data_IF_617294580338
#
_entry.id   IF_617294580338
#
_cell.length_a   1.000
_cell.length_b   1.000
_cell.length_c   1.000
_cell.angle_alpha   90.00
_cell.angle_beta   90.00
_cell.angle_gamma   90.00
#
_symmetry.space_group_name_H-M   'P 1'
#
loop_
_entity.id
_entity.type
_entity.pdbx_description
1 polymer ?
#
# COMPACT_ATOMS: atom_id res chain seq x y z
N UNK A 1 15.39 -11.06 7.96
CA UNK A 1 15.98 -9.82 7.78
C UNK A 1 14.65 -8.66 7.79
N UNK A 2 14.56 -8.32 8.72
CA UNK A 2 13.49 -7.24 8.39
C UNK A 2 13.72 -6.12 7.64
N UNK A 3 12.28 -5.65 6.04
CA UNK A 3 12.74 -5.08 4.60
C UNK A 3 12.57 -3.36 5.58
N UNK A 4 11.08 -3.70 6.18
CA UNK A 4 10.92 -1.81 6.60
C UNK A 4 10.89 -1.81 8.15
N UNK A 5 10.95 -1.16 8.71
CA UNK A 5 10.93 -1.15 10.60
C UNK A 5 10.73 0.42 10.68
N UNK A 6 9.67 0.83 11.18
CA UNK A 6 9.12 2.08 11.57
C UNK A 6 9.33 1.98 13.64
N UNK A 7 9.82 2.48 14.12
CA UNK A 7 10.37 3.14 15.09
C UNK A 7 10.54 4.95 15.60
N UNK A 8 9.48 4.34 16.81
CA UNK A 8 8.74 5.46 17.65
C UNK A 8 7.97 6.50 16.80
N UNK A 9 7.75 6.24 15.56
CA UNK A 9 6.88 7.02 14.52
C UNK A 9 5.73 8.00 15.48
N UNK A 10 5.89 9.05 15.63
CA UNK A 10 4.95 10.51 15.99
C UNK A 10 4.88 11.32 14.70
N UNK A 11 3.34 11.29 15.08
CA UNK A 11 2.93 12.80 13.71
C UNK A 11 2.42 13.71 14.53
N UNK A 12 2.27 15.01 14.14
CA UNK A 12 1.99 16.25 15.20
C UNK A 12 1.47 17.36 13.62
N UNK A 13 -0.04 17.65 12.97
CA UNK A 13 -0.13 18.35 12.43
C UNK A 13 -0.27 19.47 13.07
N UNK A 14 0.27 20.96 12.67
CA UNK A 14 -0.24 22.50 13.57
C UNK A 14 -0.79 23.16 12.38
N UNK A 15 -1.59 23.80 12.22
CA UNK A 15 -2.30 24.53 11.87
C UNK A 15 -1.48 25.80 12.00
N UNK A 16 -1.75 26.62 10.30
CA UNK A 16 -0.59 27.92 10.50
C UNK A 16 -0.66 29.32 11.21
N UNK A 17 -1.73 28.94 12.03
CA UNK A 17 -2.78 30.30 12.64
C UNK A 17 -3.29 30.06 14.09
N UNK A 18 -2.41 29.25 14.99
CA UNK A 18 -2.48 28.85 16.35
C UNK A 18 -4.10 28.26 16.57
N UNK A 19 -4.56 27.46 15.32
CA UNK A 19 -5.63 26.15 15.96
C UNK A 19 -5.35 25.02 16.30
N UNK A 20 -6.21 24.27 16.22
CA UNK A 20 -5.81 23.01 16.37
C UNK A 20 -4.87 22.31 15.97
N UNK A 21 -3.75 21.52 17.24
CA UNK A 21 -2.83 20.32 17.13
C UNK A 21 -3.55 18.91 17.13
N UNK A 22 -3.26 18.50 15.80
CA UNK A 22 -3.61 17.34 15.94
C UNK A 22 -2.77 15.95 15.75
N UNK A 23 -2.30 15.29 16.98
CA UNK A 23 -1.07 14.13 17.22
C UNK A 23 -2.33 12.97 16.70
N UNK A 24 -1.56 12.83 14.76
CA UNK A 24 -2.18 11.52 13.84
C UNK A 24 -1.87 10.27 14.29
N UNK A 25 -0.56 10.59 15.12
CA UNK A 25 0.85 8.89 15.48
C UNK A 25 1.36 9.68 16.81
N UNK A 26 1.46 8.42 17.54
CA UNK A 26 1.93 8.62 18.83
C UNK A 26 2.87 7.85 19.30
N UNK A 27 3.48 6.94 18.30
CA UNK A 27 4.47 5.76 19.04
C UNK A 27 4.57 4.51 18.25
N UNK A 28 4.24 4.96 16.79
CA UNK A 28 3.93 3.46 16.49
C UNK A 28 5.64 2.96 16.02
N UNK A 29 5.07 1.49 16.50
CA UNK A 29 6.47 0.62 16.03
C UNK A 29 6.08 -0.75 15.18
N UNK A 30 6.88 -0.91 14.57
CA UNK A 30 6.53 -2.23 13.69
C UNK A 30 7.67 -2.63 12.89
N UNK A 31 7.47 -3.90 12.10
CA UNK A 31 8.49 -4.40 10.89
C UNK A 31 7.79 -4.93 9.89
N UNK A 32 8.24 -5.10 9.19
CA UNK A 32 7.47 -5.88 8.10
C UNK A 32 8.91 -6.60 7.45
N UNK A 33 8.66 -7.89 7.34
CA UNK A 33 9.59 -8.59 7.10
C UNK A 33 9.72 -9.13 5.35
N UNK A 34 10.92 -9.48 4.92
CA UNK A 34 10.66 -9.71 2.83
C UNK A 34 9.81 -10.56 2.49
N UNK A 35 9.04 -10.17 1.76
CA UNK A 35 7.87 -10.95 1.03
C UNK A 35 6.47 -11.29 1.97
N UNK A 36 6.87 -10.36 2.72
CA UNK A 36 5.67 -10.49 3.82
C UNK A 36 4.29 -10.01 3.64
N UNK A 37 3.25 -10.11 3.50
CA UNK A 37 1.98 -9.63 3.02
C UNK A 37 1.24 -8.82 4.31
N UNK A 38 1.12 -7.90 4.35
CA UNK A 38 1.26 -7.01 5.99
C UNK A 38 -0.59 -6.51 5.50
N UNK A 39 -1.53 -6.78 6.49
CA UNK A 39 -2.57 -5.26 6.47
C UNK A 39 -2.53 -4.48 7.71
N UNK A 40 -2.62 -3.30 7.62
CA UNK A 40 -3.04 -2.40 8.64
C UNK A 40 -5.09 -2.00 8.41
N UNK A 41 -5.28 -2.40 9.87
CA UNK A 41 -6.76 -2.06 9.85
C UNK A 41 -7.36 -0.94 10.89
N UNK A 42 -8.06 -0.04 10.63
CA UNK A 42 -8.51 0.60 11.62
C UNK A 42 -9.54 1.56 11.30
N UNK A 43 -10.19 2.27 11.94
CA UNK A 43 -10.69 2.87 12.08
C UNK A 43 -11.09 4.33 11.03
N UNK A 44 -11.68 5.24 10.19
CA UNK A 44 -11.33 6.57 10.06
C UNK A 44 -10.90 7.29 10.67
N UNK A 45 -9.53 8.45 10.28
CA UNK A 45 -8.86 9.19 11.01
C UNK A 45 -8.03 8.84 12.43
N UNK A 46 -7.72 6.97 12.04
CA UNK A 46 -6.73 6.37 13.57
C UNK A 46 -5.23 6.49 13.00
N UNK A 47 -4.90 7.45 11.98
CA UNK A 47 -3.66 7.28 11.59
C UNK A 47 -3.44 6.57 10.19
N UNK A 48 -4.06 5.49 9.80
CA UNK A 48 -3.39 4.78 8.75
C UNK A 48 -2.83 5.67 7.28
N UNK A 49 -3.74 6.07 6.88
CA UNK A 49 -3.33 7.06 5.76
C UNK A 49 -2.05 8.07 5.78
N UNK A 50 -2.05 8.20 7.04
CA UNK A 50 -1.11 9.75 7.87
C UNK A 50 0.56 8.49 7.71
N UNK A 51 0.25 7.19 8.15
CA UNK A 51 1.41 6.20 8.33
C UNK A 51 1.83 5.90 7.14
N UNK A 52 0.95 5.50 6.18
CA UNK A 52 1.22 5.05 4.84
C UNK A 52 2.40 6.53 4.07
N UNK A 53 1.51 6.99 4.26
CA UNK A 53 2.31 8.74 3.41
C UNK A 53 3.59 8.76 4.28
N UNK A 54 4.02 8.78 5.54
CA UNK A 54 5.13 8.60 5.59
C UNK A 54 6.28 7.87 5.50
N UNK A 55 5.77 6.41 5.48
CA UNK A 55 6.52 5.32 5.30
C UNK A 55 6.97 5.30 3.56
N UNK A 56 5.76 5.83 2.84
CA UNK A 56 5.98 6.06 1.01
C UNK A 56 6.63 7.43 0.96
N UNK A 57 7.29 8.21 1.91
CA UNK A 57 8.35 9.09 2.04
C UNK A 57 7.35 10.54 1.24
N UNK A 58 6.07 10.85 1.22
CA UNK A 58 4.99 11.41 1.27
C UNK A 58 4.86 12.66 1.96
N UNK A 59 5.41 12.13 3.11
CA UNK A 59 5.38 13.08 4.02
C UNK A 59 6.53 12.82 5.22
N UNK A 60 6.89 13.78 6.34
CA UNK A 60 8.04 13.29 7.19
C UNK A 60 7.28 13.03 8.50
N UNK A 61 7.83 12.02 9.15
CA UNK A 61 7.28 12.05 11.01
C UNK A 61 7.84 13.67 11.47
N UNK A 62 6.83 13.41 12.35
CA UNK A 62 7.57 14.46 13.61
C UNK A 62 8.56 13.82 14.52
N UNK A 63 8.73 12.72 14.98
CA UNK A 63 10.08 11.96 15.42
C UNK A 63 9.35 10.96 15.41
N UNK A 64 10.61 9.88 15.47
CA UNK A 64 10.81 8.55 15.22
C UNK A 64 11.81 8.20 13.73
N UNK A 65 11.83 7.27 13.50
CA UNK A 65 12.56 6.73 12.05
C UNK A 65 11.92 5.53 11.37
N UNK A 66 11.92 5.71 10.04
CA UNK A 66 11.26 4.59 9.50
C UNK A 66 12.56 4.28 8.51
N UNK A 67 12.72 2.87 8.25
CA UNK A 67 13.90 2.12 7.60
C UNK A 67 13.83 1.30 6.46
N UNK A 68 13.93 0.94 5.39
CA UNK A 68 13.52 0.73 4.63
C UNK A 68 14.82 0.18 3.88
N UNK A 69 15.14 -1.25 4.11
CA UNK A 69 15.95 -2.42 3.64
C UNK A 69 17.52 -1.61 3.81
N UNK A 70 17.49 -1.40 5.51
CA UNK A 70 18.75 -0.71 6.15
C UNK A 70 19.07 1.18 5.48
N UNK A 71 17.95 1.24 4.93
CA UNK A 71 18.02 3.10 4.38
C UNK A 71 16.86 3.69 5.23
N UNK A 72 17.52 4.72 6.03
CA UNK A 72 17.01 5.88 6.63
C UNK A 72 15.95 6.62 5.51
N UNK A 73 14.40 6.62 5.90
CA UNK A 73 13.99 7.40 4.94
C UNK A 73 14.16 9.09 5.18
N UNK A 74 14.37 9.62 6.46
CA UNK A 74 14.47 10.72 6.93
C UNK A 74 16.24 11.05 6.95
N UNK A 75 17.25 10.21 5.89
CA UNK A 75 18.35 10.66 5.66
C UNK A 75 18.57 11.17 4.25
N UNK A 76 16.85 10.62 3.20
CA UNK A 76 17.16 10.48 2.11
C UNK A 76 17.11 12.32 2.00
N UNK A 77 17.85 12.83 0.67
CA UNK A 77 17.53 14.04 0.26
C UNK A 77 16.38 14.63 -0.06
N UNK A 78 16.08 15.59 0.03
CA UNK A 78 14.49 16.16 -0.92
C UNK A 78 14.95 16.11 -2.34
N UNK A 79 16.22 16.13 -2.38
CA UNK A 79 16.43 16.52 -4.21
C UNK A 79 16.53 14.68 -4.72
N UNK A 80 16.31 14.20 -3.64
CA UNK A 80 16.54 12.50 -4.44
C UNK A 80 15.04 12.12 -3.83
N UNK A 81 14.39 12.46 -3.41
CA UNK A 81 13.15 11.79 -2.86
C UNK A 81 12.69 11.18 -3.69
N UNK A 82 12.31 12.09 -4.76
CA UNK A 82 11.32 11.26 -5.81
C UNK A 82 12.03 9.98 -6.19
N UNK A 83 13.40 10.11 -7.30
CA UNK A 83 14.47 8.87 -7.22
C UNK A 83 14.01 7.61 -6.35
N UNK A 84 14.07 7.86 -5.50
CA UNK A 84 14.12 6.85 -4.10
C UNK A 84 12.72 5.89 -3.70
N UNK A 85 11.77 7.16 -4.13
CA UNK A 85 10.05 6.45 -4.75
C UNK A 85 10.03 5.65 -5.89
N UNK A 86 10.74 6.07 -6.70
CA UNK A 86 10.64 5.27 -8.31
C UNK A 86 11.52 4.33 -8.15
N UNK A 87 12.37 3.92 -7.17
CA UNK A 87 13.11 2.90 -7.44
C UNK A 87 12.94 2.15 -6.25
N UNK A 88 12.37 2.31 -5.32
CA UNK A 88 11.99 1.03 -4.43
C UNK A 88 10.53 0.82 -4.27
N UNK A 89 9.73 1.36 -4.41
CA UNK A 89 8.29 1.50 -3.53
C UNK A 89 7.55 1.79 -5.03
N UNK A 90 6.71 0.62 -4.89
CA UNK A 90 5.25 0.81 -5.81
C UNK A 90 4.39 1.74 -4.84
N UNK A 91 3.28 2.02 -5.89
CA UNK A 91 2.15 2.46 -5.15
C UNK A 91 0.52 1.85 -6.13
N UNK A 92 -0.32 1.78 -5.20
CA UNK A 92 -1.77 1.00 -5.37
C UNK A 92 -2.17 1.94 -4.56
N UNK A 93 -3.22 3.14 -5.24
CA UNK A 93 -4.20 4.13 -4.84
C UNK A 93 -5.85 3.83 -5.16
N UNK A 94 -6.99 3.77 -3.94
CA UNK A 94 -7.87 3.74 -4.37
C UNK A 94 -8.79 3.97 -5.90
N UNK A 95 -8.03 5.59 -6.07
CA UNK A 95 -8.97 6.04 -7.13
C UNK A 95 -7.44 5.76 -8.31
N UNK A 96 -6.75 4.76 -8.35
CA UNK A 96 -6.20 4.34 -9.39
C UNK A 96 -4.94 5.36 -9.39
N UNK A 97 -5.24 6.74 -10.00
CA UNK A 97 -4.48 7.51 -10.34
C UNK A 97 -3.62 7.53 -11.46
N UNK A 98 -4.60 7.01 -12.66
CA UNK A 98 -4.11 6.94 -13.90
C UNK A 98 -4.64 8.66 -14.46
N UNK A 99 -3.35 8.69 -15.42
CA UNK A 99 -3.69 10.13 -16.59
C UNK A 99 -4.24 9.67 -17.74
N UNK A 100 -5.44 10.11 -17.36
CA UNK A 100 -6.54 10.39 -18.35
C UNK A 100 -5.80 10.31 -19.80
N UNK A 101 -5.02 11.11 -20.41
CA UNK A 101 -4.41 11.38 -21.45
C UNK A 101 -3.60 10.76 -21.72
N UNK A 102 -3.55 9.47 -21.34
CA UNK A 102 -2.05 8.85 -21.35
C UNK A 102 -2.71 7.26 -21.94
N UNK A 103 -2.52 6.14 -22.49
CA UNK A 103 -2.85 4.68 -22.48
C UNK A 103 -2.11 4.31 -21.32
N UNK A 104 -3.20 2.98 -21.10
CA UNK A 104 -2.79 2.14 -20.32
C UNK A 104 -0.57 1.62 -19.56
N UNK A 105 -0.34 1.77 -21.62
CA UNK A 105 0.54 1.52 -21.74
C UNK A 105 1.98 2.77 -20.72
N UNK A 106 1.27 3.52 -21.22
CA UNK A 106 1.84 4.78 -20.96
C UNK A 106 1.90 5.03 -19.83
N UNK A 107 0.71 4.32 -19.07
CA UNK A 107 0.64 5.13 -17.52
C UNK A 107 1.79 3.92 -17.50
N UNK A 108 1.51 2.94 -17.14
CA UNK A 108 2.62 2.24 -16.69
C UNK A 108 3.99 2.11 -17.28
N UNK A 109 4.48 2.55 -18.19
CA UNK A 109 5.78 3.13 -18.31
C UNK A 109 6.58 4.10 -17.69
N UNK A 110 5.29 4.90 -17.28
CA UNK A 110 5.84 6.06 -16.64
C UNK A 110 7.04 6.31 -15.92
N UNK A 111 6.96 5.40 -14.66
CA UNK A 111 7.99 5.11 -13.95
C UNK A 111 9.62 5.28 -14.69
N UNK A 112 9.45 3.99 -15.83
CA UNK A 112 10.81 3.47 -16.57
C UNK A 112 11.09 4.49 -17.03
N UNK A 113 10.54 5.24 -17.88
CA UNK A 113 10.41 7.01 -19.01
C UNK A 113 11.20 7.82 -17.85
N UNK A 114 10.53 8.08 -16.40
CA UNK A 114 11.35 9.16 -15.94
C UNK A 114 12.50 8.67 -15.22
N UNK A 115 13.23 7.36 -15.20
CA UNK A 115 14.55 6.63 -15.34
C UNK A 115 15.46 6.84 -16.20
N UNK A 116 14.44 7.14 -17.09
CA UNK A 116 15.58 7.13 -18.43
C UNK A 116 16.09 5.60 -18.80
N UNK A 117 15.19 4.93 -18.76
CA UNK A 117 15.23 3.18 -19.54
C UNK A 117 14.98 3.46 -20.91
N UNK A 118 15.69 2.63 -21.36
CA UNK A 118 15.49 2.15 -22.85
C UNK A 118 14.59 1.98 -23.42
N UNK A 119 13.81 2.42 -24.09
CA UNK A 119 12.80 1.10 -25.03
C UNK A 119 12.41 0.54 -25.08
N UNK A 120 13.38 -0.67 -25.69
CA UNK A 120 13.71 -1.96 -25.67
C UNK A 120 13.10 -2.29 -24.69
N UNK A 121 14.40 -2.52 -23.46
CA UNK A 121 13.93 -2.97 -22.20
C UNK A 121 12.68 -2.46 -21.13
N UNK A 122 11.93 -1.35 -21.97
CA UNK A 122 10.33 -1.22 -21.05
C UNK A 122 9.93 -2.36 -21.53
N UNK A 123 9.70 -2.46 -23.08
CA UNK A 123 8.34 -3.15 -23.58
C UNK A 123 8.87 -4.59 -23.20
N UNK A 124 9.96 -5.11 -22.92
CA UNK A 124 10.37 -6.48 -22.41
C UNK A 124 9.77 -6.71 -21.15
N UNK A 125 10.02 -5.71 -20.15
CA UNK A 125 9.35 -5.83 -18.67
C UNK A 125 7.79 -5.87 -19.29
N UNK A 126 7.50 -4.94 -19.34
CA UNK A 126 5.47 -4.50 -20.23
C UNK A 126 5.07 -5.87 -20.15
N UNK A 127 5.47 -6.58 -21.36
CA UNK A 127 5.51 -7.79 -21.76
C UNK A 127 5.04 -8.37 -20.73
N UNK A 128 5.97 -9.04 -20.16
CA UNK A 128 6.22 -10.39 -19.27
C UNK A 128 4.93 -10.13 -17.94
N UNK A 129 4.89 -8.69 -17.37
CA UNK A 129 3.99 -8.45 -16.65
C UNK A 129 2.44 -7.91 -17.03
N UNK A 130 2.40 -7.52 -18.47
CA UNK A 130 0.99 -7.19 -18.55
C UNK A 130 -0.17 -8.97 -18.97
N UNK A 131 1.05 -10.10 -19.39
CA UNK A 131 0.53 -11.48 -19.72
C UNK A 131 -0.06 -11.87 -18.07
N UNK A 132 1.03 -11.65 -16.88
CA UNK A 132 0.73 -12.12 -15.68
C UNK A 132 -0.44 -11.13 -15.06
N UNK A 133 -0.49 -9.87 -15.48
CA UNK A 133 -2.05 -8.97 -15.24
C UNK A 133 -3.05 -9.23 -15.61
N UNK A 134 -2.98 -9.79 -16.50
CA UNK A 134 -3.97 -10.29 -17.75
C UNK A 134 -4.45 -8.68 -18.51
N UNK A 135 -3.52 -7.87 -18.67
CA UNK A 135 -4.10 -6.39 -19.36
C UNK A 135 -3.46 -6.53 -20.55
N UNK A 136 -2.72 -7.40 -21.26
CA UNK A 136 -2.37 -7.37 -22.79
C UNK A 136 -2.97 -7.03 -23.76
N UNK A 137 -4.15 -7.12 -23.88
CA UNK A 137 -4.68 -6.64 -24.82
C UNK A 137 -5.61 -5.44 -24.44
N UNK A 138 -5.44 -4.72 -23.58
CA UNK A 138 -5.93 -3.10 -22.84
C UNK A 138 -4.51 -2.42 -22.90
N UNK A 139 -3.33 -2.61 -23.32
CA UNK A 139 -2.31 -1.31 -22.76
C UNK A 139 -2.63 -0.03 -24.01
N UNK A 140 -3.46 -0.67 -25.09
CA UNK A 140 -3.79 0.39 -26.07
C UNK A 140 -4.34 1.65 -25.65
N UNK A 141 -5.37 0.85 -24.88
CA UNK A 141 -7.08 1.88 -24.24
C UNK A 141 -6.62 2.69 -23.61
N UNK A 142 -7.39 3.87 -24.04
CA UNK A 142 -7.35 5.21 -22.47
C UNK A 142 -8.32 4.86 -21.10
N UNK A 143 -7.59 5.22 -20.08
CA UNK A 143 -8.43 5.06 -18.69
C UNK A 143 -9.81 5.22 -18.99
N UNK A 144 -10.24 6.15 -19.69
CA UNK A 144 -11.64 5.83 -19.52
C UNK A 144 -12.66 5.22 -20.58
N UNK A 145 -12.18 3.85 -21.24
CA UNK A 145 -12.08 2.79 -21.86
C UNK A 145 -12.42 1.72 -21.49
N UNK A 146 -12.54 1.31 -19.86
CA UNK A 146 -11.81 0.54 -19.74
C UNK A 146 -12.20 0.46 -18.54
N UNK A 147 -12.73 -0.69 -17.24
CA UNK A 147 -13.89 -0.83 -16.44
C UNK A 147 -12.55 -0.79 -14.42
N UNK A 148 -13.42 -0.12 -14.02
CA UNK A 148 -12.29 0.20 -12.62
C UNK A 148 -11.94 -0.83 -12.54
N UNK A 149 -12.24 -2.03 -12.35
CA UNK A 149 -11.40 -3.88 -11.94
C UNK A 149 -10.06 -3.57 -12.61
N UNK A 150 -10.34 -2.96 -14.43
CA UNK A 150 -9.00 -3.08 -15.49
C UNK A 150 -7.96 -1.50 -15.21
N UNK A 151 -8.38 -0.73 -14.72
CA UNK A 151 -7.80 0.69 -14.31
C UNK A 151 -6.93 0.38 -12.78
N UNK A 152 -7.60 -0.75 -11.97
CA UNK A 152 -6.59 -1.03 -11.12
C UNK A 152 -5.26 -2.38 -11.69
N UNK A 153 -5.74 -2.89 -11.80
CA UNK A 153 -5.18 -4.02 -12.81
C UNK A 153 -3.85 -3.16 -13.45
N UNK A 154 -3.83 -1.82 -13.95
CA UNK A 154 -2.66 -1.19 -15.07
C UNK A 154 -2.42 -0.27 -14.03
N UNK A 155 -2.83 -0.08 -12.71
CA UNK A 155 -2.17 0.61 -11.46
C UNK A 155 -1.41 -0.27 -10.69
N UNK A 156 -1.76 -1.76 -10.32
CA UNK A 156 -0.88 -2.80 -10.12
C UNK A 156 -0.24 -3.07 -10.92
N UNK A 157 -0.12 -2.85 -12.06
CA UNK A 157 1.59 -3.31 -12.99
C UNK A 157 2.06 -2.18 -13.32
N UNK A 158 1.59 -0.58 -13.16
CA UNK A 158 2.66 0.46 -12.90
C UNK A 158 3.76 0.07 -11.65
N UNK A 159 2.85 -0.07 -10.15
CA UNK A 159 3.34 -0.40 -9.44
C UNK A 159 4.47 -1.37 -9.36
N UNK A 160 4.53 -2.56 -9.97
CA UNK A 160 5.30 -3.56 -10.40
C UNK A 160 6.69 -3.34 -11.55
N UNK A 161 6.27 -2.55 -11.78
CA UNK A 161 7.14 -2.07 -13.43
C UNK A 161 8.57 -1.81 -12.91
N UNK A 162 8.57 -1.44 -12.11
CA UNK A 162 10.18 -1.37 -11.70
C UNK A 162 10.77 -1.95 -10.69
N UNK A 163 10.19 -3.01 -10.53
CA UNK A 163 10.48 -4.33 -9.67
C UNK A 163 10.56 -3.80 -8.01
N UNK A 164 9.46 -3.26 -7.13
CA UNK A 164 9.94 -2.27 -5.92
C UNK A 164 10.07 -3.03 -5.12
N UNK A 165 10.93 -2.66 -3.78
CA UNK A 165 11.41 -3.30 -2.17
C UNK A 165 9.83 -3.88 -1.93
N UNK A 166 9.13 -2.57 -1.81
CA UNK A 166 7.91 -2.77 -1.31
C UNK A 166 6.25 -2.29 -1.87
N UNK A 167 5.60 -2.76 -1.75
CA UNK A 167 4.23 -2.21 -2.73
C UNK A 167 3.11 -1.69 -1.64
N UNK A 168 3.03 -0.58 -1.28
CA UNK A 168 2.33 0.39 -0.52
C UNK A 168 0.97 0.20 -1.19
N UNK A 169 -0.39 -0.24 -0.49
CA UNK A 169 -1.59 -0.01 -1.02
C UNK A 169 -2.70 0.58 -0.37
N UNK A 170 -3.36 1.87 -0.66
CA UNK A 170 -4.25 2.40 -0.15
C UNK A 170 -5.57 2.04 -0.33
N UNK A 171 -6.27 1.48 0.60
CA UNK A 171 -7.74 1.31 0.07
C UNK A 171 -7.84 0.77 -1.66
N UNK A 172 -7.30 -0.71 -1.44
CA UNK A 172 -7.43 -0.39 -3.28
C UNK A 172 -8.31 -1.28 -3.57
N UNK A 173 -9.32 -1.42 -3.41
CA UNK A 173 -10.27 -2.29 -3.28
C UNK A 173 -11.39 -1.16 -3.52
N UNK A 174 -11.66 -0.37 -2.75
CA UNK A 174 -12.77 0.78 -2.07
C UNK A 174 -13.89 1.49 -3.02
N UNK A 175 -12.93 1.41 -4.35
CA UNK A 175 -13.96 2.32 -5.89
C UNK A 175 -14.35 0.78 -6.37
N UNK A 176 -13.97 -0.40 -6.37
CA UNK A 176 -14.73 -1.68 -7.24
C UNK A 176 -15.51 -2.56 -6.56
N UNK A 177 -16.41 -2.78 -7.60
CA UNK A 177 -17.57 -3.71 -7.14
C UNK A 177 -16.94 -5.30 -6.61
N UNK A 178 -17.73 -5.66 -5.72
CA UNK A 178 -17.16 -7.19 -5.13
C UNK A 178 -16.37 -7.68 -5.84
N UNK A 179 -17.05 -8.24 -7.18
CA UNK A 179 -16.54 -9.42 -7.97
C UNK A 179 -14.78 -8.68 -8.74
N UNK A 180 -14.90 -7.63 -9.14
CA UNK A 180 -13.90 -7.15 -9.47
C UNK A 180 -12.51 -6.51 -7.92
N UNK A 181 -13.16 -6.48 -7.15
CA UNK A 181 -12.33 -6.41 -5.93
C UNK A 181 -11.59 -8.28 -5.18
N UNK A 182 -12.60 -9.17 -5.84
CA UNK A 182 -12.11 -10.25 -5.71
C UNK A 182 -10.98 -11.14 -6.23
N UNK A 183 -11.25 -10.28 -7.95
CA UNK A 183 -10.24 -10.78 -8.56
C UNK A 183 -8.73 -10.05 -8.27
N UNK A 184 -9.04 -8.98 -7.85
CA UNK A 184 -7.97 -8.09 -7.51
C UNK A 184 -6.83 -8.24 -6.47
N UNK A 185 -8.03 -8.93 -5.39
CA UNK A 185 -7.46 -9.80 -3.91
C UNK A 185 -6.34 -10.78 -4.25
N UNK A 186 -7.06 -11.61 -5.19
CA UNK A 186 -6.62 -12.63 -5.52
C UNK A 186 -5.25 -12.35 -6.08
N UNK A 187 -4.58 -11.17 -7.13
CA UNK A 187 -4.06 -11.12 -7.64
C UNK A 187 -2.67 -10.67 -7.09
N UNK A 188 -2.99 -9.09 -5.86
CA UNK A 188 -2.20 -9.42 -4.64
C UNK A 188 -1.70 -10.54 -4.07
N UNK A 189 -2.72 -11.71 -3.84
CA UNK A 189 -2.10 -12.83 -3.28
C UNK A 189 -0.67 -13.60 -4.04
N UNK A 190 -1.36 -13.57 -5.74
CA UNK A 190 -0.33 -14.08 -6.51
C UNK A 190 1.01 -13.17 -6.32
N UNK A 191 1.02 -11.72 -6.25
CA UNK A 191 1.63 -11.00 -6.41
C UNK A 191 2.77 -11.37 -5.13
N UNK A 192 2.02 -11.21 -4.07
CA UNK A 192 3.22 -11.49 -3.09
C UNK A 192 3.76 -13.48 -2.97
N UNK A 193 2.84 -14.31 -3.50
CA UNK A 193 3.66 -15.49 -3.98
C UNK A 193 4.93 -15.48 -4.67
N UNK A 194 4.68 -14.55 -5.88
CA UNK A 194 6.03 -13.92 -6.55
C UNK A 194 7.00 -13.25 -5.78
N UNK A 195 7.11 -13.16 -4.20
CA UNK A 195 8.24 -12.92 -3.72
C UNK A 195 8.41 -11.49 -2.84
N UNK A 196 7.24 -10.68 -3.97
CA UNK A 196 6.85 -9.08 -3.33
C UNK A 196 6.13 -8.93 -2.17
N UNK A 197 7.04 -7.78 -1.24
CA UNK A 197 6.53 -7.74 0.18
C UNK A 197 5.43 -6.68 -0.21
N UNK A 198 4.00 -6.76 0.66
CA UNK A 198 2.92 -5.69 0.78
C UNK A 198 2.50 -5.58 1.98
N UNK A 199 2.12 -4.10 2.23
CA UNK A 199 1.82 -3.66 2.67
C UNK A 199 0.99 -2.95 2.70
N UNK A 200 -0.75 -3.35 2.94
CA UNK A 200 -2.08 -2.63 2.55
C UNK A 200 -2.71 -1.81 4.02
N UNK A 201 -2.86 -0.84 3.41
CA UNK A 201 -4.29 0.01 4.45
C UNK A 201 -5.22 -0.49 3.88
N UNK A 202 -6.23 -0.44 4.72
CA UNK A 202 -7.42 -1.21 4.44
C UNK A 202 -8.72 -1.26 5.64
N UNK A 203 -9.90 -0.68 5.06
CA UNK A 203 -11.58 -0.75 6.59
C UNK A 203 -11.99 -2.44 6.08
N UNK A 204 -11.40 -2.45 4.94
CA UNK A 204 -12.18 -4.67 4.62
C UNK A 204 -11.68 -5.16 5.19
N UNK A 205 -12.23 -6.33 5.89
CA UNK A 205 -11.93 -7.10 6.70
C UNK A 205 -11.91 -8.27 5.90
N UNK A 206 -12.33 -8.46 4.57
CA UNK A 206 -11.75 -9.21 3.70
C UNK A 206 -10.68 -9.18 3.22
N UNK A 207 -10.49 -8.03 2.87
CA UNK A 207 -9.09 -7.73 2.49
C UNK A 207 -8.03 -7.89 3.15
N UNK A 208 -8.18 -7.05 4.24
CA UNK A 208 -6.80 -7.90 5.42
C UNK A 208 -6.99 -9.14 5.21
N UNK A 209 -8.04 -10.25 5.17
CA UNK A 209 -7.91 -11.50 5.60
C UNK A 209 -7.00 -12.52 4.56
N UNK A 210 -6.44 -11.69 3.50
CA UNK A 210 -5.57 -12.25 2.52
C UNK A 210 -4.36 -12.14 3.08
N UNK A 211 -3.76 -11.03 4.49
CA UNK A 211 -2.93 -10.83 4.68
C UNK A 211 -2.12 -12.22 5.51
N UNK A 212 -0.90 -12.25 5.53
CA UNK A 212 0.15 -12.78 6.66
C UNK A 212 -0.48 -12.89 7.97
N UNK A 213 -0.57 -11.32 7.97
CA UNK A 213 -0.42 -10.63 9.46
C UNK A 213 -1.45 -9.21 9.10
N UNK A 214 -2.19 -8.90 10.22
CA UNK A 214 -3.23 -8.18 10.00
C UNK A 214 -2.47 -6.74 11.38
N UNK A 215 -2.40 -5.84 11.69
CA UNK A 215 -2.13 -5.03 12.51
C UNK A 215 -3.55 -3.96 12.66
N UNK A 216 -3.85 -3.96 13.91
CA UNK A 216 -4.74 -2.36 14.30
C UNK A 216 -4.54 -1.33 14.51
N UNK A 217 -4.64 -0.35 14.27
CA UNK A 217 -4.67 1.26 14.29
C UNK A 217 -5.41 1.68 15.20
N UNK A 218 -5.38 1.88 16.04
CA UNK A 218 -6.51 3.01 16.79
C UNK A 218 -5.84 4.46 17.67
N UNK A 219 -6.22 5.23 17.56
CA UNK A 219 -5.67 6.86 18.01
C UNK A 219 -4.47 7.10 17.91
N UNK A 220 -3.81 6.54 16.72
CA UNK A 220 -2.53 6.88 16.21
C UNK A 220 -1.29 5.58 16.80
N UNK A 221 -1.76 4.44 17.51
CA UNK A 221 -1.04 3.55 17.97
C UNK A 221 -1.66 2.47 17.44
N UNK A 222 -0.65 1.57 17.14
CA UNK A 222 -0.79 -0.07 16.67
C UNK A 222 -0.73 -0.80 17.95
N UNK A 223 -2.20 -1.10 18.29
CA UNK A 223 -2.10 -2.02 19.92
C UNK A 223 -2.32 -3.33 19.75
N UNK A 224 -2.47 -3.83 18.05
CA UNK A 224 -3.02 -5.03 18.33
C UNK A 224 -2.58 -6.21 16.91
N UNK A 225 -2.25 -6.90 17.06
CA UNK A 225 -2.36 -7.64 16.09
C UNK A 225 -2.52 -9.29 15.92
N UNK A 226 -3.15 -9.49 14.60
CA UNK A 226 -3.35 -11.04 14.17
C UNK A 226 -2.53 -11.47 13.19
N UNK A 227 -1.54 -12.74 13.65
CA UNK A 227 -1.05 -13.72 12.21
C UNK A 227 -1.69 -14.89 11.97
N UNK A 228 -1.85 -15.25 10.60
CA UNK A 228 -2.80 -15.87 9.85
C UNK A 228 -2.34 -17.61 10.25
N UNK A 229 -0.92 -17.42 9.98
CA UNK A 229 0.02 -19.27 10.16
C UNK A 229 -1.14 -19.90 8.94
N UNK A 230 -1.35 -20.65 9.66
CA UNK A 230 -2.25 -22.10 8.92
C UNK A 230 -3.32 -21.82 8.96
N UNK A 231 -3.90 -20.54 8.98
CA UNK A 231 -5.67 -20.59 8.94
C UNK A 231 -5.91 -20.10 7.30
N UNK A 232 -7.10 -20.68 6.88
CA UNK A 232 -7.38 -19.88 5.86
C UNK A 232 -7.88 -18.46 5.73
N UNK A 233 -8.06 -17.97 4.44
CA UNK A 233 -8.75 -16.77 4.18
C UNK A 233 -10.55 -16.35 5.48
N UNK A 234 -10.80 -17.42 5.27
CA UNK A 234 -12.26 -17.31 5.87
C UNK A 234 -12.16 -17.22 7.35
N UNK A 235 -11.34 -18.06 7.74
CA UNK A 235 -10.91 -18.10 9.40
C UNK A 235 -10.34 -16.74 9.81
N UNK A 236 -9.57 -16.58 8.88
CA UNK A 236 -8.49 -15.10 9.19
C UNK A 236 -9.76 -13.89 9.24
N UNK A 237 -10.30 -14.11 7.87
CA UNK A 237 -12.02 -13.44 7.72
C UNK A 237 -12.49 -12.92 9.61
N UNK A 238 -12.74 -13.83 9.81
CA UNK A 238 -13.64 -14.67 11.04
C UNK A 238 -12.73 -14.44 12.65
N UNK A 239 -11.60 -14.09 12.40
CA UNK A 239 -11.07 -13.43 13.51
C UNK A 239 -10.58 -12.14 13.35
N UNK A 240 -10.59 -11.62 12.54
CA UNK A 240 -10.54 -10.32 12.23
C UNK A 240 -12.10 -9.50 12.50
N UNK A 241 -12.97 -10.10 12.06
CA UNK A 241 -14.07 -9.35 12.75
C UNK A 241 -14.58 -9.78 13.89
N UNK A 242 -14.10 -11.13 14.72
CA UNK A 242 -14.26 -11.15 15.94
C UNK A 242 -13.55 -9.67 17.01
N UNK A 243 -12.61 -9.65 16.62
CA UNK A 243 -11.41 -8.84 16.93
C UNK A 243 -12.30 -7.12 16.49
N UNK A 244 -12.58 -6.73 15.36
CA UNK A 244 -13.26 -5.78 15.71
C UNK A 244 -14.44 -5.64 16.43
N UNK A 245 -15.42 -6.65 16.70
CA UNK A 245 -16.39 -6.97 17.40
C UNK A 245 -16.01 -6.52 19.09
N UNK A 246 -15.45 -7.28 19.36
CA UNK A 246 -14.41 -6.70 20.40
C UNK A 246 -14.02 -5.18 20.81
N UNK A 247 -13.55 -4.98 19.67
CA UNK A 247 -13.00 -3.33 20.16
C UNK A 247 -13.96 -2.30 20.43
N UNK A 248 -15.14 -2.50 19.38
CA UNK A 248 -16.10 -1.76 19.25
C UNK A 248 -16.74 -2.00 20.85
N UNK A 249 -17.12 -3.18 21.10
CA UNK A 249 -18.03 -3.02 22.82
C UNK A 249 -16.87 -2.67 23.61
N UNK A 250 -15.81 -2.46 23.62
CA UNK A 250 -14.71 -1.93 24.38
C UNK A 250 -14.59 -0.35 24.15
N UNK A 251 -14.79 -0.13 23.66
CA UNK A 251 -15.34 1.79 23.48
C UNK A 251 -15.99 2.28 23.90
N UNK A 252 -17.24 1.67 24.42
CA UNK A 252 -18.65 2.44 25.10
C UNK A 252 -17.94 2.03 26.70
N UNK A 253 -16.64 1.65 27.39
CA UNK A 253 -16.88 1.10 28.77
C UNK A 253 -16.18 1.97 29.45
N UNK A 254 -15.61 3.58 28.54
CA UNK A 254 -14.87 4.41 28.99
C UNK A 254 -15.28 6.04 29.31
#
# INVERSE_FOLDING_TARGET
MSLLEAKGIRKIYKTRFGGAVVEALKNVNFSVEKGEYVAIMGESGSGKTTLLNIIAALDKSTEGTVTLDGMKLNSVKDSEIARFRRENLGFVFQDFNLLDTFTLEDNIYLPLVLSGMKPSERQRRLDALAATLGISELLKKYPYEVSGGQKQRAAVARALITDPRIILADEPTGALDSKSSDELLDLFAKVNHMGHTILMVTHSAKAASRASRVMFIRDGVVFHQIYKGEATDQQMYQKISDTLTLLAQGGERR
#
